data_IF_241175950090
#
_entry.id   IF_241175950090
#
_cell.length_a   1.000
_cell.length_b   1.000
_cell.length_c   1.000
_cell.angle_alpha   90.00
_cell.angle_beta   90.00
_cell.angle_gamma   90.00
#
_symmetry.space_group_name_H-M   'P 1'
#
loop_
_entity.id
_entity.type
_entity.pdbx_description
1 polymer ?
#
# COMPACT_ATOMS: atom_id res chain seq x y z
N UNK A 1 -7.89 -31.29 -16.63
CA UNK A 1 -8.95 -30.82 -16.10
C UNK A 1 -9.47 -32.16 -14.60
N UNK A 2 -9.01 -32.56 -13.85
CA UNK A 2 -9.55 -33.29 -13.01
C UNK A 2 -8.53 -33.28 -11.63
N UNK A 3 -7.98 -32.46 -11.39
CA UNK A 3 -6.98 -32.55 -9.78
C UNK A 3 -7.24 -31.13 -8.92
N UNK A 4 -8.18 -30.24 -9.80
CA UNK A 4 -8.32 -28.76 -8.53
C UNK A 4 -9.80 -28.45 -8.20
N UNK A 5 -10.32 -29.47 -7.71
CA UNK A 5 -11.16 -29.67 -7.03
C UNK A 5 -11.26 -30.37 -5.64
N UNK A 6 -10.30 -30.87 -4.98
CA UNK A 6 -9.94 -31.62 -3.95
C UNK A 6 -9.60 -30.30 -2.55
N UNK A 7 -8.84 -29.07 -2.90
CA UNK A 7 -7.98 -28.37 -2.25
C UNK A 7 -9.19 -27.64 -1.04
N UNK A 8 -10.78 -27.45 -1.63
CA UNK A 8 -11.86 -26.57 -0.60
C UNK A 8 -12.70 -27.41 0.02
N UNK A 9 -12.25 -28.57 0.61
CA UNK A 9 -12.47 -29.57 1.51
C UNK A 9 -12.49 -29.35 2.91
N UNK A 10 -11.26 -28.89 3.53
CA UNK A 10 -10.91 -28.90 4.64
C UNK A 10 -10.50 -28.08 5.60
N UNK A 11 -11.35 -27.49 6.01
CA UNK A 11 -11.54 -26.98 7.54
C UNK A 11 -13.04 -25.60 7.57
N UNK A 12 -14.27 -26.18 8.29
CA UNK A 12 -15.30 -26.09 9.25
C UNK A 12 -15.30 -26.97 10.49
N UNK A 13 -14.32 -26.50 11.42
CA UNK A 13 -15.20 -27.12 12.55
C UNK A 13 -13.95 -25.99 13.45
N UNK A 14 -14.46 -24.99 13.59
CA UNK A 14 -14.27 -23.85 14.63
C UNK A 14 -15.10 -23.65 15.66
N UNK A 15 -15.64 -23.57 16.82
CA UNK A 15 -16.62 -23.25 17.70
C UNK A 15 -16.47 -21.85 17.99
N UNK A 16 -17.39 -20.85 17.52
CA UNK A 16 -17.41 -19.17 17.07
C UNK A 16 -18.39 -18.76 18.86
N UNK A 17 -17.54 -18.32 19.61
CA UNK A 17 -17.89 -17.55 20.44
C UNK A 17 -18.74 -16.37 20.03
N UNK A 18 -19.79 -15.69 20.51
CA UNK A 18 -20.34 -14.45 20.18
C UNK A 18 -19.56 -13.26 21.00
N UNK A 19 -18.82 -12.38 19.85
CA UNK A 19 -17.95 -11.94 20.20
C UNK A 19 -17.80 -10.14 19.22
N UNK A 20 -18.29 -9.19 19.15
CA UNK A 20 -18.27 -8.15 18.20
C UNK A 20 -16.57 -7.63 18.00
N UNK A 21 -16.00 -8.82 16.92
CA UNK A 21 -14.89 -8.33 16.22
C UNK A 21 -15.50 -6.83 15.54
N UNK A 22 -14.68 -5.91 15.84
CA UNK A 22 -14.48 -4.55 14.81
C UNK A 22 -13.91 -5.22 13.58
N UNK A 23 -14.36 -5.62 12.30
CA UNK A 23 -13.67 -5.41 11.22
C UNK A 23 -12.72 -4.92 11.19
N UNK A 24 -11.42 -4.90 11.28
CA UNK A 24 -10.22 -3.80 10.91
C UNK A 24 -10.36 -3.43 9.36
N UNK A 25 -10.29 -2.31 9.27
CA UNK A 25 -10.59 -1.53 7.38
C UNK A 25 -9.03 -1.90 7.62
N UNK A 26 -8.69 -2.68 7.03
CA UNK A 26 -7.33 -3.12 6.29
C UNK A 26 -7.34 -2.18 5.14
N UNK A 27 -7.69 -1.08 4.54
CA UNK A 27 -7.30 -0.20 3.98
C UNK A 27 -8.31 1.19 4.40
N UNK A 28 -8.04 2.29 3.52
CA UNK A 28 -8.48 4.03 4.17
C UNK A 28 -9.31 3.62 5.03
N UNK A 29 -8.84 4.87 5.83
CA UNK A 29 -9.38 5.55 7.04
C UNK A 29 -10.90 4.87 7.50
N UNK A 30 -11.04 4.62 9.13
CA UNK A 30 -12.24 5.00 9.72
C UNK A 30 -12.56 6.31 9.62
N UNK A 31 -13.44 6.83 8.43
CA UNK A 31 -14.21 8.27 8.64
C UNK A 31 -15.22 8.40 9.38
N UNK A 32 -15.09 7.73 10.84
CA UNK A 32 -15.82 8.44 11.76
C UNK A 32 -16.12 10.00 11.81
N UNK A 33 -15.74 10.81 11.26
CA UNK A 33 -15.92 12.14 10.94
C UNK A 33 -16.75 12.58 9.79
N UNK A 34 -17.47 11.95 9.01
CA UNK A 34 -17.83 12.05 7.97
C UNK A 34 -19.58 12.95 8.24
N UNK A 35 -19.84 13.04 7.17
CA UNK A 35 -21.69 13.50 7.44
C UNK A 35 -22.01 11.90 7.19
N UNK A 36 -23.44 11.93 8.15
CA UNK A 36 -23.30 10.46 8.17
C UNK A 36 -25.37 10.61 8.05
N UNK A 37 -26.04 9.95 7.20
CA UNK A 37 -27.34 9.67 6.73
C UNK A 37 -28.16 8.61 6.70
N UNK A 38 -28.54 8.28 7.97
CA UNK A 38 -28.93 6.92 8.18
C UNK A 38 -27.54 6.06 7.72
N UNK A 39 -27.90 4.68 7.00
CA UNK A 39 -26.64 3.84 6.61
C UNK A 39 -25.49 4.25 5.70
N UNK A 40 -25.93 5.62 5.49
CA UNK A 40 -24.57 6.14 4.26
C UNK A 40 -23.42 7.11 5.07
N UNK A 41 -22.69 7.38 5.31
CA UNK A 41 -21.43 8.28 5.42
C UNK A 41 -20.66 8.65 4.59
N UNK A 42 -20.58 10.01 4.24
CA UNK A 42 -20.00 10.96 3.58
C UNK A 42 -18.44 11.26 4.28
N UNK A 43 -17.55 11.04 3.38
CA UNK A 43 -15.90 11.71 3.93
C UNK A 43 -15.26 12.77 2.54
N UNK A 44 -14.16 12.79 3.28
CA UNK A 44 -13.31 13.68 2.08
C UNK A 44 -11.98 13.88 2.45
N UNK A 45 -11.39 14.01 1.96
CA UNK A 45 -9.92 13.24 1.70
C UNK A 45 -9.20 14.71 1.14
N UNK A 46 -7.89 15.56 1.36
CA UNK A 46 -7.27 16.42 0.49
C UNK A 46 -5.85 16.42 1.01
N UNK A 47 -4.66 16.43 0.41
CA UNK A 47 -3.67 16.48 0.30
C UNK A 47 -2.68 17.35 -0.39
N UNK A 48 -1.87 18.40 -0.18
CA UNK A 48 -1.27 19.09 -1.18
C UNK A 48 0.46 19.09 -0.39
N UNK A 49 0.79 19.14 -1.29
CA UNK A 49 2.33 19.12 -0.74
C UNK A 49 3.11 19.98 -2.37
N UNK A 50 4.65 20.47 -1.44
CA UNK A 50 5.51 21.20 -1.90
C UNK A 50 6.73 20.06 -1.40
N UNK A 51 7.23 19.72 -2.93
CA UNK A 51 8.27 18.63 -2.78
C UNK A 51 9.91 19.30 -3.86
N UNK A 52 10.98 19.06 -3.13
CA UNK A 52 12.49 19.73 -3.10
C UNK A 52 13.00 18.65 -3.13
N UNK A 53 13.26 18.44 -4.40
CA UNK A 53 14.87 17.41 -4.44
C UNK A 53 16.11 17.79 -5.26
N UNK A 54 17.16 18.17 -4.00
CA UNK A 54 18.19 18.27 -3.96
C UNK A 54 19.16 18.22 -5.15
N UNK A 55 18.98 17.14 -5.79
CA UNK A 55 20.01 16.72 -7.28
C UNK A 55 19.30 17.83 -8.19
N UNK A 56 18.33 18.28 -8.11
CA UNK A 56 17.18 19.51 -8.97
C UNK A 56 17.19 18.75 -10.33
N UNK A 57 16.99 17.49 -10.51
CA UNK A 57 17.03 16.52 -11.82
C UNK A 57 15.73 17.67 -12.75
N UNK A 58 16.04 16.77 -13.79
CA UNK A 58 15.78 18.19 -15.06
C UNK A 58 14.53 17.62 -15.43
N UNK A 59 14.11 16.82 -15.19
CA UNK A 59 12.60 15.63 -15.72
C UNK A 59 11.98 16.25 -14.61
N UNK A 60 12.17 16.83 -13.51
CA UNK A 60 11.41 17.61 -12.31
C UNK A 60 10.45 16.38 -11.73
N UNK A 61 11.00 14.93 -11.81
CA UNK A 61 10.09 13.94 -11.10
C UNK A 61 11.20 13.56 -10.62
N UNK A 62 10.85 13.01 -9.14
CA UNK A 62 11.53 12.28 -7.96
C UNK A 62 11.20 10.51 -8.52
N UNK A 63 12.44 10.14 -9.27
CA UNK A 63 12.49 8.76 -9.68
C UNK A 63 12.57 8.06 -8.33
N UNK A 64 12.04 6.48 -9.03
CA UNK A 64 11.67 5.71 -7.32
C UNK A 64 10.29 5.08 -6.30
N UNK A 65 9.61 6.84 -6.89
CA UNK A 65 8.36 6.80 -6.56
C UNK A 65 7.16 7.05 -7.26
N UNK A 66 5.91 6.81 -6.43
CA UNK A 66 4.49 7.54 -7.15
C UNK A 66 3.53 8.22 -6.36
N UNK A 67 3.91 8.34 -4.98
CA UNK A 67 3.51 9.45 -4.31
C UNK A 67 4.51 10.92 -4.28
N UNK A 68 4.09 11.86 -4.16
CA UNK A 68 4.87 12.83 -3.37
C UNK A 68 6.29 13.54 -4.92
N UNK A 69 5.68 12.77 -6.21
CA UNK A 69 7.35 12.54 -6.95
C UNK A 69 7.54 13.89 -7.74
N UNK A 70 7.02 15.14 -7.58
CA UNK A 70 7.03 15.89 -8.28
C UNK A 70 8.19 17.08 -7.14
N UNK A 71 9.31 17.24 -8.41
CA UNK A 71 10.08 18.48 -7.59
C UNK A 71 9.98 19.60 -8.48
N UNK A 72 10.12 20.47 -7.11
CA UNK A 72 10.12 22.23 -7.02
C UNK A 72 8.59 22.89 -7.68
N UNK A 73 8.00 22.14 -7.31
CA UNK A 73 6.26 22.02 -7.62
C UNK A 73 4.98 22.09 -6.43
N UNK A 74 4.48 22.89 -6.36
CA UNK A 74 3.17 23.08 -5.40
C UNK A 74 1.94 21.52 -6.24
N UNK A 75 1.60 20.43 -5.57
CA UNK A 75 1.16 19.19 -6.17
C UNK A 75 -0.21 19.41 -5.30
N UNK A 76 -1.46 18.64 -5.94
CA UNK A 76 -2.48 17.82 -5.18
C UNK A 76 -1.76 16.41 -4.99
N UNK A 77 -1.41 16.14 -4.05
CA UNK A 77 -0.68 14.87 -4.30
C UNK A 77 -2.27 13.89 -4.29
N UNK A 78 -3.47 13.62 -3.95
CA UNK A 78 -4.28 12.95 -3.72
C UNK A 78 -5.68 13.70 -3.24
N UNK A 79 -6.60 13.81 -3.15
CA UNK A 79 -8.11 13.95 -3.30
C UNK A 79 -9.00 13.01 -3.36
N UNK A 80 -10.32 13.16 -2.74
CA UNK A 80 -11.07 11.75 -2.88
C UNK A 80 -12.43 11.95 -1.81
N UNK A 81 -13.72 11.97 -2.45
CA UNK A 81 -14.55 11.57 -1.58
C UNK A 81 -14.90 9.94 -1.15
N UNK A 82 -15.28 10.07 0.09
CA UNK A 82 -15.68 8.65 0.65
C UNK A 82 -16.69 8.04 0.98
N UNK A 83 -17.43 7.48 0.04
CA UNK A 83 -18.73 6.75 0.31
C UNK A 83 -18.85 5.65 1.07
N UNK A 84 -19.49 5.65 1.80
CA UNK A 84 -19.92 3.97 2.48
C UNK A 84 -21.20 4.04 3.18
N UNK A 85 -21.80 2.62 2.95
CA UNK A 85 -23.12 1.91 2.76
C UNK A 85 -22.75 0.92 3.98
N UNK A 86 -23.58 0.86 4.97
CA UNK A 86 -23.28 -0.61 5.77
C UNK A 86 -24.65 -0.35 6.48
N UNK A 87 -25.34 -1.55 6.19
CA UNK A 87 -26.43 -2.30 7.02
C UNK A 87 -26.21 -3.33 7.37
N UNK A 88 -27.63 -4.38 8.16
CA UNK A 88 -27.18 -5.52 8.31
C UNK A 88 -26.35 -6.71 7.78
N UNK A 89 -26.60 -6.64 6.82
CA UNK A 89 -25.53 -7.93 5.23
C UNK A 89 -25.45 -7.38 4.28
N UNK A 90 -25.57 -5.88 4.11
CA UNK A 90 -24.96 -5.35 3.08
C UNK A 90 -24.04 -4.11 3.19
N UNK A 91 -22.80 -4.22 2.56
CA UNK A 91 -21.80 -2.42 2.67
C UNK A 91 -22.08 -2.25 1.12
N UNK A 92 -21.15 -1.04 1.16
CA UNK A 92 -20.58 -0.76 -0.10
C UNK A 92 -19.28 0.59 0.21
N UNK A 93 -18.24 0.57 -0.24
CA UNK A 93 -17.74 1.65 -0.45
C UNK A 93 -17.13 1.90 -2.01
N UNK A 94 -17.29 2.89 -1.81
CA UNK A 94 -16.84 3.59 -3.19
C UNK A 94 -16.02 5.13 -3.06
N UNK A 95 -14.79 4.93 -3.08
CA UNK A 95 -13.85 6.24 -3.07
C UNK A 95 -13.41 6.65 -4.82
N UNK A 96 -14.02 7.67 -5.03
CA UNK A 96 -13.89 8.40 -6.40
C UNK A 96 -12.83 9.19 -5.79
N UNK A 97 -11.37 9.21 -6.79
CA UNK A 97 -9.92 9.71 -6.65
C UNK A 97 -9.38 10.35 -7.24
N UNK A 98 -8.41 11.75 -7.00
CA UNK A 98 -7.79 12.48 -7.90
C UNK A 98 -6.50 13.45 -7.55
N UNK A 99 -5.52 13.58 -8.27
CA UNK A 99 -4.02 13.88 -7.58
C UNK A 99 -3.46 13.38 -8.79
N UNK A 100 -2.15 13.76 -8.33
CA UNK A 100 -0.70 13.01 -9.05
C UNK A 100 -0.43 12.19 -8.56
N UNK A 101 -1.06 11.26 -7.34
CA UNK A 101 -0.71 10.05 -6.94
C UNK A 101 -1.82 9.05 -7.89
N UNK A 102 -2.72 9.79 -8.09
CA UNK A 102 -3.34 8.95 -9.08
C UNK A 102 -3.11 8.90 -10.40
N UNK A 103 -2.52 9.81 -10.74
CA UNK A 103 -2.22 9.60 -12.12
C UNK A 103 -0.39 8.95 -12.38
N UNK A 104 0.31 8.56 -11.47
CA UNK A 104 0.87 8.29 -11.19
C UNK A 104 0.95 6.55 -11.23
N UNK A 105 0.30 6.31 -10.25
CA UNK A 105 -0.07 4.69 -9.73
C UNK A 105 -1.15 3.76 -10.18
N UNK A 106 -2.23 4.93 -11.17
CA UNK A 106 -3.40 4.08 -11.58
C UNK A 106 -2.54 4.24 -13.11
N UNK A 107 -1.47 4.54 -13.43
CA UNK A 107 -0.94 5.13 -14.88
C UNK A 107 -1.13 3.90 -15.75
N UNK A 108 -1.41 2.71 -15.46
CA UNK A 108 -1.41 1.47 -16.20
C UNK A 108 -2.88 0.71 -16.74
N UNK A 109 -4.53 1.87 -16.17
CA UNK A 109 -5.62 1.81 -16.40
C UNK A 109 -5.60 2.54 -17.08
N UNK A 110 -7.20 2.02 -17.38
CA UNK A 110 -7.37 2.81 -18.77
C UNK A 110 -9.30 3.84 -18.33
N UNK A 111 -9.55 4.74 -18.87
CA UNK A 111 -10.83 4.79 -18.38
C UNK A 111 -11.09 6.03 -17.77
N UNK A 112 -12.57 5.46 -16.93
CA UNK A 112 -12.78 5.65 -15.44
C UNK A 112 -11.99 5.09 -14.76
N UNK A 113 -11.83 3.91 -14.29
CA UNK A 113 -10.96 3.12 -13.53
C UNK A 113 -9.91 3.41 -12.69
N UNK A 114 -9.23 4.69 -13.78
CA UNK A 114 -8.31 5.35 -13.41
C UNK A 114 -8.57 5.76 -12.09
N UNK A 115 -9.83 6.61 -12.14
CA UNK A 115 -10.32 7.08 -10.74
C UNK A 115 -10.70 6.79 -9.82
N UNK A 116 -10.33 4.92 -9.52
CA UNK A 116 -11.47 4.54 -8.41
C UNK A 116 -10.46 4.08 -7.83
N UNK A 117 -9.98 4.87 -6.45
CA UNK A 117 -9.32 4.61 -5.58
C UNK A 117 -9.79 3.14 -5.08
N UNK A 118 -10.97 2.85 -4.58
CA UNK A 118 -11.87 1.99 -3.90
C UNK A 118 -13.22 2.10 -4.51
N UNK A 119 -13.59 0.61 -4.34
CA UNK A 119 -14.99 0.29 -5.17
C UNK A 119 -15.55 -0.79 -5.08
N UNK A 120 -15.96 -1.45 -3.84
CA UNK A 120 -16.46 -2.69 -3.89
C UNK A 120 -17.92 -2.55 -3.16
N UNK A 121 -18.52 -3.46 -2.75
CA UNK A 121 -19.70 -4.62 -2.48
C UNK A 121 -19.02 -5.42 -1.24
N UNK A 122 -20.24 -5.75 -0.41
CA UNK A 122 -20.04 -6.90 0.48
C UNK A 122 -21.58 -7.58 1.01
N UNK A 123 -21.35 -8.90 1.24
CA UNK A 123 -22.29 -8.97 1.94
C UNK A 123 -22.11 -9.87 2.95
N UNK A 124 -22.80 -10.18 3.95
CA UNK A 124 -22.35 -11.02 5.39
C UNK A 124 -23.62 -12.71 4.97
N UNK A 125 -22.61 -13.34 4.55
CA UNK A 125 -23.05 -14.63 4.40
C UNK A 125 -23.65 -15.15 5.04
N UNK A 126 -23.25 -15.40 6.54
CA UNK A 126 -24.53 -15.73 7.35
C UNK A 126 -24.89 -14.93 8.59
N UNK A 127 -26.31 -15.57 9.05
CA UNK A 127 -26.58 -13.73 9.61
C UNK A 127 -26.10 -13.96 11.59
N UNK A 128 -25.86 -14.95 12.01
CA UNK A 128 -25.16 -14.89 13.10
C UNK A 128 -23.67 -15.22 13.40
N UNK A 129 -22.79 -15.30 11.66
CA UNK A 129 -21.35 -15.42 11.90
C UNK A 129 -21.26 -14.23 10.98
N UNK A 130 -20.10 -13.58 11.36
CA UNK A 130 -19.53 -11.93 10.89
C UNK A 130 -18.68 -12.61 9.92
N UNK A 131 -19.20 -13.40 8.61
CA UNK A 131 -18.30 -13.45 7.51
C UNK A 131 -18.62 -12.84 6.49
N UNK A 132 -17.94 -12.19 5.98
CA UNK A 132 -17.51 -11.19 4.51
C UNK A 132 -17.36 -11.67 3.65
N UNK A 133 -17.89 -11.41 2.11
CA UNK A 133 -17.54 -11.94 1.16
C UNK A 133 -17.99 -10.14 0.38
N UNK A 134 -16.89 -9.52 0.25
CA UNK A 134 -16.34 -8.38 -0.78
C UNK A 134 -16.12 -8.41 -2.08
N UNK A 135 -16.84 -7.83 -2.85
CA UNK A 135 -16.04 -7.65 -4.70
C UNK A 135 -16.09 -6.94 -4.75
N UNK A 136 -14.57 -6.17 -5.68
CA UNK A 136 -14.30 -4.75 -6.45
C UNK A 136 -13.03 -4.67 -6.31
N UNK A 137 -12.76 -3.06 -6.37
CA UNK A 137 -11.89 -2.75 -6.16
C UNK A 137 -11.55 -2.72 -4.49
N UNK A 138 -10.35 -3.13 -4.14
CA UNK A 138 -10.26 -3.48 -2.93
C UNK A 138 -8.96 -2.92 -1.96
N UNK A 139 -9.10 -2.00 -0.95
CA UNK A 139 -7.79 -1.42 -0.66
C UNK A 139 -7.18 -2.95 -0.37
N UNK A 140 -5.19 -2.46 -0.62
CA UNK A 140 -4.12 -3.64 -0.08
C UNK A 140 -4.40 -4.00 1.27
N UNK A 141 -4.60 -5.13 1.83
CA UNK A 141 -3.69 -5.55 3.13
C UNK A 141 -2.16 -5.25 3.20
N UNK A 142 -1.41 -5.24 1.99
CA UNK A 142 0.09 -5.07 2.52
C UNK A 142 1.03 -3.86 2.85
N UNK A 143 1.69 -4.11 3.58
CA UNK A 143 2.15 -3.18 4.44
C UNK A 143 1.79 -2.32 5.32
N UNK A 144 3.02 -1.71 5.93
CA UNK A 144 2.33 -0.63 7.08
C UNK A 144 2.02 0.60 6.82
N UNK A 145 1.96 0.92 5.56
CA UNK A 145 1.33 2.02 4.67
C UNK A 145 0.39 2.38 3.73
N UNK A 146 -0.54 2.98 3.59
CA UNK A 146 -1.54 3.42 2.64
C UNK A 146 -1.86 3.96 1.40
N UNK A 147 -2.52 4.55 0.65
CA UNK A 147 -2.16 5.39 0.22
C UNK A 147 -2.63 7.04 0.45
N UNK A 148 -3.20 7.21 1.91
CA UNK A 148 -3.77 8.42 2.59
C UNK A 148 -2.70 8.67 3.61
N UNK A 149 -1.76 9.66 3.13
CA UNK A 149 -0.92 10.10 4.26
C UNK A 149 -1.34 10.81 5.31
N UNK A 150 -2.61 10.95 6.05
CA UNK A 150 -2.94 11.75 7.14
C UNK A 150 -2.35 10.27 8.08
N UNK A 151 -2.76 9.02 7.13
CA UNK A 151 -2.42 7.92 8.40
C UNK A 151 -1.11 7.56 8.71
N UNK A 152 -0.70 7.95 7.82
CA UNK A 152 1.32 7.84 8.30
C UNK A 152 1.93 8.28 9.49
N UNK A 153 2.80 8.32 9.58
CA UNK A 153 3.48 8.90 10.77
C UNK A 153 4.65 9.89 10.13
N UNK A 154 4.95 9.78 8.77
CA UNK A 154 5.79 11.15 8.03
C UNK A 154 4.72 11.11 6.53
N UNK A 155 5.21 12.13 6.30
CA UNK A 155 4.41 12.50 4.73
C UNK A 155 4.72 11.64 3.88
N UNK A 156 5.99 11.44 3.54
CA UNK A 156 6.26 10.64 1.91
C UNK A 156 6.14 8.96 2.82
N UNK A 157 5.98 8.35 1.68
CA UNK A 157 5.79 6.89 2.08
C UNK A 157 7.55 6.30 1.98
N UNK A 158 7.32 5.01 2.96
CA UNK A 158 8.58 4.18 2.68
C UNK A 158 8.54 3.47 1.67
N UNK A 159 9.99 3.22 0.69
CA UNK A 159 10.38 2.85 0.06
C UNK A 159 9.42 1.00 0.02
N UNK A 160 8.97 0.65 1.43
CA UNK A 160 7.99 -0.53 1.36
C UNK A 160 6.65 -0.46 0.47
N UNK A 161 6.18 0.59 0.65
CA UNK A 161 4.84 0.68 0.05
C UNK A 161 4.57 1.48 -1.33
N UNK A 162 6.23 1.72 -1.97
CA UNK A 162 6.04 2.25 -3.39
C UNK A 162 6.42 0.85 -4.13
N UNK A 163 6.38 -0.30 -3.44
CA UNK A 163 6.83 -1.90 -4.07
C UNK A 163 5.96 -2.93 -4.27
N UNK A 164 4.58 -2.59 -3.60
CA UNK A 164 3.77 -3.21 -3.03
C UNK A 164 2.32 -2.71 -4.02
N UNK A 165 1.20 -3.73 -4.03
CA UNK A 165 0.21 -3.14 -4.43
C UNK A 165 -0.55 -2.18 -3.53
N UNK A 166 -1.20 -1.01 -3.70
CA UNK A 166 -2.47 -0.29 -3.20
C UNK A 166 -3.20 -0.86 -3.06
N UNK A 167 -3.65 -0.62 -4.05
CA UNK A 167 -5.01 -1.93 -4.58
C UNK A 167 -5.26 -3.57 -5.06
N UNK A 168 -6.15 -4.14 -4.61
CA UNK A 168 -6.41 -5.46 -5.40
C UNK A 168 -8.01 -5.07 -6.28
N UNK A 169 -7.91 -6.12 -6.70
CA UNK A 169 -9.29 -6.02 -8.10
C UNK A 169 -9.73 -7.81 -7.73
N UNK A 170 -10.68 -8.05 -7.22
CA UNK A 170 -11.50 -9.33 -7.00
C UNK A 170 -12.35 -9.31 -6.10
N UNK A 171 -12.14 -10.92 -5.09
CA UNK A 171 -13.18 -11.27 -4.14
C UNK A 171 -11.96 -11.24 -2.85
N UNK A 172 -12.53 -10.92 -1.91
CA UNK A 172 -12.30 -11.11 -0.17
C UNK A 172 -13.43 -12.01 0.22
N UNK A 173 -12.78 -12.90 0.94
CA UNK A 173 -13.17 -14.04 2.01
C UNK A 173 -12.80 -13.51 3.55
N UNK A 174 -13.64 -12.58 4.77
CA UNK A 174 -13.12 -12.52 5.98
C UNK A 174 -14.16 -12.83 6.60
N UNK A 175 -13.11 -13.20 7.72
CA UNK A 175 -13.69 -14.28 9.12
C UNK A 175 -12.87 -14.49 10.26
N UNK A 176 -13.68 -14.08 11.19
CA UNK A 176 -12.72 -14.00 12.47
C UNK A 176 -12.70 -15.62 13.25
N UNK A 177 -11.29 -14.90 13.53
CA UNK A 177 -11.15 -16.60 14.32
C UNK A 177 -11.06 -16.57 15.58
N UNK A 178 -11.60 -16.02 16.52
CA UNK A 178 -12.02 -15.86 17.93
C UNK A 178 -12.00 -14.34 18.14
N UNK A 179 -11.41 -14.05 19.64
CA UNK A 179 -11.67 -12.26 19.02
C UNK A 179 -10.52 -11.45 19.02
N UNK A 180 -9.45 -12.51 18.73
CA UNK A 180 -7.77 -11.56 18.38
C UNK A 180 -7.53 -11.42 17.23
N UNK A 181 -7.92 -12.74 16.43
CA UNK A 181 -7.43 -13.28 14.83
C UNK A 181 -8.97 -12.95 14.29
N UNK A 182 -8.54 -12.17 12.88
CA UNK A 182 -9.27 -12.42 11.83
C UNK A 182 -8.50 -13.13 10.34
N UNK A 183 -8.90 -13.70 9.89
CA UNK A 183 -8.46 -14.29 8.88
C UNK A 183 -8.74 -13.53 7.45
N UNK A 184 -8.01 -13.50 6.11
CA UNK A 184 -8.71 -13.04 5.25
C UNK A 184 -7.92 -13.98 3.87
N UNK A 185 -8.75 -13.87 2.86
CA UNK A 185 -8.05 -14.34 1.27
C UNK A 185 -8.84 -13.97 0.37
N UNK A 186 -7.71 -14.23 -0.75
CA UNK A 186 -8.09 -12.72 -1.45
C UNK A 186 -8.30 -13.83 -3.13
N UNK A 187 -9.27 -13.59 -3.87
CA UNK A 187 -8.89 -14.26 -5.13
C UNK A 187 -9.16 -12.80 -6.11
N UNK A 188 -8.01 -12.04 -6.92
CA UNK A 188 -7.12 -11.27 -7.38
C UNK A 188 -7.38 -11.30 -9.02
N UNK A 189 -7.11 -10.30 -9.66
CA UNK A 189 -6.70 -9.95 -11.14
C UNK A 189 -5.08 -10.34 -11.11
N UNK A 190 -4.73 -9.93 -9.71
CA UNK A 190 -3.07 -10.14 -10.66
C UNK A 190 -2.41 -8.69 -9.00
N UNK A 191 -1.64 -8.60 -9.32
CA UNK A 191 -0.63 -7.31 -8.59
C UNK A 191 -0.96 -6.17 -9.28
N UNK A 192 -1.66 -5.37 -8.32
CA UNK A 192 -2.36 -4.19 -8.93
C UNK A 192 -2.95 -4.13 -9.89
N UNK A 193 -3.81 -4.64 -10.39
CA UNK A 193 -4.26 -4.60 -11.68
C UNK A 193 -5.86 -4.64 -11.37
N UNK A 194 -6.37 -3.45 -11.92
CA UNK A 194 -8.18 -3.36 -12.13
C UNK A 194 -8.75 -4.20 -13.33
N UNK A 195 -8.21 -4.23 -14.08
CA UNK A 195 -8.09 -4.71 -15.68
C UNK A 195 -7.50 -5.66 -15.44
N UNK A 196 -8.14 -6.99 -15.58
CA UNK A 196 -6.54 -8.47 -15.53
C UNK A 196 -6.31 -8.66 -17.33
N UNK A 197 -4.89 -8.80 -17.06
CA UNK A 197 -4.13 -8.96 -18.11
C UNK A 197 -3.45 -10.20 -18.93
N UNK A 198 -4.21 -11.53 -18.34
CA UNK A 198 -3.50 -12.48 -18.46
C UNK A 198 -3.93 -13.58 -18.42
N UNK A 199 -5.46 -13.48 -17.96
CA UNK A 199 -6.82 -14.78 -17.90
C UNK A 199 -6.66 -15.03 -16.68
N UNK A 200 -6.01 -14.64 -15.76
CA UNK A 200 -4.90 -16.11 -14.87
C UNK A 200 -5.30 -15.33 -13.14
N UNK A 201 -6.19 -15.82 -12.42
CA UNK A 201 -6.09 -15.28 -10.69
C UNK A 201 -5.23 -15.74 -10.17
N UNK A 202 -4.62 -14.84 -8.90
CA UNK A 202 -3.95 -14.83 -8.25
C UNK A 202 -4.68 -14.71 -6.45
N UNK A 203 -4.09 -15.83 -6.10
CA UNK A 203 -4.26 -15.60 -4.50
C UNK A 203 -3.50 -15.32 -3.49
N UNK A 204 -3.81 -14.25 -2.31
CA UNK A 204 -3.88 -13.67 -1.43
C UNK A 204 -4.51 -14.16 -0.12
N UNK A 205 -3.64 -14.22 1.11
CA UNK A 205 -4.00 -14.56 2.69
C UNK A 205 -3.72 -13.14 3.16
N UNK A 206 -4.52 -13.12 4.36
CA UNK A 206 -3.96 -12.31 5.52
C UNK A 206 -4.00 -12.90 6.69
N UNK A 207 -3.40 -12.75 7.89
CA UNK A 207 -3.56 -13.14 9.13
C UNK A 207 -3.45 -11.93 10.37
N UNK A 208 -4.32 -11.28 10.80
CA UNK A 208 -4.41 -10.05 12.18
C UNK A 208 -4.80 -10.38 12.86
N UNK A 209 -3.58 -9.99 13.83
CA UNK A 209 -3.66 -10.67 15.06
C UNK A 209 -3.81 -9.01 16.07
N UNK A 210 -4.55 -8.88 16.53
CA UNK A 210 -4.92 -7.74 17.73
C UNK A 210 -4.58 -8.26 19.35
N UNK A 211 -3.71 -8.41 19.91
CA UNK A 211 -3.53 -9.30 21.11
C UNK A 211 -4.31 -8.10 22.31
N UNK A 212 -4.08 -6.62 21.58
CA UNK A 212 -4.89 -5.61 22.96
C UNK A 212 -4.88 -4.67 21.96
N UNK A 213 -5.49 -3.48 22.32
CA UNK A 213 -5.88 -2.29 21.79
C UNK A 213 -5.05 -1.58 21.36
N UNK A 214 -3.58 -2.14 21.60
CA UNK A 214 -2.47 -1.06 21.19
C UNK A 214 -1.74 -1.49 20.06
N UNK A 215 -1.46 -2.96 19.85
CA UNK A 215 -0.89 -3.54 18.93
C UNK A 215 -2.08 -4.06 17.84
N UNK A 216 -1.43 -4.08 16.53
CA UNK A 216 -1.86 -4.84 15.57
C UNK A 216 -0.16 -5.23 14.69
N UNK A 217 -0.66 -6.70 14.37
CA UNK A 217 0.31 -7.30 13.55
C UNK A 217 -0.45 -8.09 12.42
N UNK A 218 -0.39 -8.11 11.31
CA UNK A 218 -0.98 -8.74 9.88
C UNK A 218 0.59 -9.25 9.50
N UNK A 219 0.61 -10.89 9.17
CA UNK A 219 0.78 -11.70 8.50
C UNK A 219 0.30 -11.75 7.00
N UNK A 220 0.87 -11.36 5.85
CA UNK A 220 0.29 -11.34 4.80
C UNK A 220 0.60 -12.13 4.02
N UNK A 221 0.33 -12.94 2.53
CA UNK A 221 1.12 -13.29 1.17
C UNK A 221 0.29 -13.32 0.46
N UNK A 222 0.79 -13.58 -0.90
CA UNK A 222 0.54 -13.62 -2.38
C UNK A 222 1.55 -14.66 -3.63
N UNK A 223 0.25 -14.75 -4.10
CA UNK A 223 1.05 -15.92 -5.27
C UNK A 223 0.10 -15.92 -6.53
N UNK A 224 0.59 -15.38 -7.94
CA UNK A 224 0.19 -15.49 -8.77
C UNK A 224 0.64 -15.35 -9.85
N UNK A 225 0.38 -15.52 -11.20
CA UNK A 225 0.70 -15.13 -12.33
C UNK A 225 1.37 -13.62 -13.14
N UNK A 226 1.97 -12.88 -13.04
CA UNK A 226 2.43 -11.63 -13.51
C UNK A 226 2.82 -11.61 -15.05
N UNK A 227 2.59 -12.43 -15.92
CA UNK A 227 2.84 -12.90 -17.24
C UNK A 227 1.68 -11.79 -18.12
N UNK A 228 1.80 -10.87 -18.75
CA UNK A 228 1.42 -9.91 -19.72
C UNK A 228 0.90 -11.14 -21.11
N UNK A 229 -0.11 -10.95 -21.70
CA UNK A 229 -0.56 -11.59 -22.44
C UNK A 229 0.13 -12.07 -23.89
N UNK A 230 1.52 -10.92 -24.25
CA UNK A 230 1.84 -10.70 -25.31
C UNK A 230 3.26 -11.47 -25.44
N UNK A 231 4.14 -12.44 -24.48
CA UNK A 231 5.15 -13.26 -25.03
C UNK A 231 5.66 -14.13 -23.88
N UNK A 232 5.36 -14.24 -23.10
CA UNK A 232 6.49 -15.49 -22.60
C UNK A 232 5.21 -16.02 -21.54
N UNK A 233 5.57 -17.85 -21.32
CA UNK A 233 4.98 -18.67 -20.13
C UNK A 233 5.30 -18.49 -19.14
N UNK A 234 4.63 -18.32 -17.51
CA UNK A 234 4.56 -18.61 -16.66
C UNK A 234 5.54 -17.34 -16.16
N UNK A 235 5.20 -16.16 -15.07
CA UNK A 235 6.15 -15.56 -14.17
C UNK A 235 5.39 -15.47 -13.26
N UNK A 236 5.35 -16.11 -12.55
CA UNK A 236 5.22 -16.61 -11.04
C UNK A 236 5.99 -15.76 -9.63
N UNK A 237 5.05 -14.84 -9.84
CA UNK A 237 5.17 -14.64 -8.33
C UNK A 237 4.74 -14.82 -7.04
N UNK A 238 5.75 -14.56 -5.75
CA UNK A 238 5.71 -15.28 -4.69
C UNK A 238 6.17 -14.01 -3.60
N UNK A 239 5.29 -13.67 -2.81
CA UNK A 239 5.63 -13.18 -1.87
C UNK A 239 4.81 -12.82 -0.46
N UNK A 240 5.66 -12.19 0.70
CA UNK A 240 4.78 -12.43 2.17
C UNK A 240 5.37 -10.99 3.27
N UNK A 241 4.76 -10.71 3.34
CA UNK A 241 4.92 -9.68 4.56
C UNK A 241 4.78 -9.51 5.88
N UNK A 242 5.14 -8.78 7.08
CA UNK A 242 4.62 -9.07 7.93
C UNK A 242 4.89 -7.81 8.38
N UNK A 243 3.80 -7.24 9.23
CA UNK A 243 3.99 -5.21 9.97
C UNK A 243 3.35 -6.03 11.26
N UNK A 244 3.68 -4.76 12.27
CA UNK A 244 3.29 -4.74 13.04
C UNK A 244 3.03 -2.84 13.11
N UNK A 245 1.89 -2.21 14.26
CA UNK A 245 1.41 -1.29 14.38
C UNK A 245 1.79 -0.88 16.14
N UNK A 246 1.96 -0.12 16.80
CA UNK A 246 1.66 -0.10 18.02
C UNK A 246 1.76 1.37 18.51
N UNK A 247 0.08 1.62 19.37
CA UNK A 247 -0.23 2.96 19.56
C UNK A 247 -0.55 3.39 21.06
N UNK A 248 -0.06 3.56 21.52
CA UNK A 248 0.02 4.48 23.25
C UNK A 248 0.14 5.38 23.29
N UNK A 249 -0.50 6.62 24.37
CA UNK A 249 -0.25 7.64 24.88
C UNK A 249 0.38 8.50 23.86
N UNK A 250 1.82 8.96 24.30
CA UNK A 250 2.26 9.94 23.32
C UNK A 250 3.10 9.35 21.89
N UNK A 251 3.22 7.87 21.78
CA UNK A 251 4.03 7.20 21.22
C UNK A 251 3.29 6.35 19.83
N UNK A 252 3.19 6.68 18.65
CA UNK A 252 3.32 5.41 17.64
C UNK A 252 4.07 4.80 17.05
N UNK A 253 3.75 3.56 16.68
CA UNK A 253 5.45 3.03 16.09
C UNK A 253 4.63 2.25 14.74
N UNK A 254 5.39 1.89 13.62
CA UNK A 254 5.20 0.94 13.11
C UNK A 254 6.67 0.10 12.45
N UNK A 255 6.76 -1.23 12.04
CA UNK A 255 7.19 -1.27 11.50
C UNK A 255 7.04 -2.72 10.50
N UNK A 256 7.84 -2.58 9.39
CA UNK A 256 7.18 -3.64 8.27
C UNK A 256 8.56 -4.35 7.79
N UNK A 257 8.57 -5.70 7.34
CA UNK A 257 9.40 -6.46 6.62
C UNK A 257 8.70 -7.42 5.36
N UNK A 258 9.09 -7.04 4.02
CA UNK A 258 8.93 -8.39 3.15
C UNK A 258 9.68 -8.71 2.63
N UNK A 259 9.51 -9.88 1.68
CA UNK A 259 10.46 -10.38 0.71
C UNK A 259 9.20 -11.10 -0.72
N UNK A 260 9.90 -10.88 -1.46
CA UNK A 260 9.53 -11.51 -2.62
C UNK A 260 10.21 -11.86 -3.85
N UNK A 261 9.80 -12.90 -4.39
CA UNK A 261 10.41 -13.59 -5.49
C UNK A 261 9.69 -13.80 -7.01
N UNK A 262 10.03 -13.31 -7.89
CA UNK A 262 9.37 -13.01 -9.53
C UNK A 262 10.22 -14.28 -10.16
N UNK A 263 9.72 -15.08 -10.68
CA UNK A 263 9.91 -16.34 -11.94
C UNK A 263 10.25 -15.52 -12.97
N UNK A 264 11.37 -15.50 -14.05
CA UNK A 264 12.07 -14.56 -15.09
C UNK A 264 11.92 -16.05 -16.21
N UNK A 265 11.85 -15.93 -17.35
CA UNK A 265 12.12 -17.10 -18.05
C UNK A 265 12.27 -16.08 -19.23
N UNK A 266 13.63 -15.92 -19.86
CA UNK A 266 13.62 -15.67 -21.26
C UNK A 266 13.66 -16.45 -22.13
N UNK A 267 13.30 -15.58 -23.79
CA UNK A 267 12.73 -16.18 -24.77
C UNK A 267 14.18 -17.33 -25.33
N UNK A 268 14.94 -16.93 -25.22
CA UNK A 268 16.76 -17.53 -25.39
C UNK A 268 16.92 -18.60 -24.50
N UNK A 269 16.62 -18.74 -23.29
CA UNK A 269 16.70 -19.38 -22.25
C UNK A 269 15.39 -20.06 -21.63
N UNK A 270 14.91 -21.36 -21.89
CA UNK A 270 13.83 -21.79 -21.18
C UNK A 270 13.65 -22.06 -20.16
N UNK A 271 15.43 -22.29 -19.35
CA UNK A 271 15.55 -22.06 -17.73
C UNK A 271 14.83 -21.35 -17.09
N UNK A 272 14.07 -21.28 -16.00
CA UNK A 272 13.75 -20.58 -15.24
C UNK A 272 14.87 -20.02 -14.44
N UNK A 273 15.16 -18.53 -14.25
CA UNK A 273 15.42 -17.60 -13.53
C UNK A 273 14.88 -17.03 -11.81
N UNK A 274 15.24 -16.69 -10.95
CA UNK A 274 14.76 -15.88 -10.09
C UNK A 274 15.11 -14.70 -10.03
N UNK A 275 13.93 -13.73 -9.44
CA UNK A 275 14.86 -12.27 -9.11
C UNK A 275 14.16 -12.23 -7.83
N UNK A 276 14.91 -11.76 -6.82
CA UNK A 276 14.04 -11.23 -5.59
C UNK A 276 14.30 -10.32 -4.80
N UNK A 277 13.62 -9.60 -4.36
CA UNK A 277 13.83 -8.24 -3.87
C UNK A 277 13.21 -8.40 -2.22
N UNK A 278 13.21 -7.34 -1.65
CA UNK A 278 13.14 -7.32 0.20
C UNK A 278 13.05 -5.80 0.60
N UNK A 279 12.62 -5.99 1.80
CA UNK A 279 12.77 -4.55 2.64
C UNK A 279 12.68 -4.96 4.14
N UNK A 280 13.28 -3.84 5.02
CA UNK A 280 12.58 -3.73 6.49
C UNK A 280 12.42 -2.06 6.45
N UNK A 281 11.41 -1.57 7.20
CA UNK A 281 11.49 -0.23 7.67
C UNK A 281 11.02 0.07 9.49
N UNK A 282 11.57 0.89 9.81
CA UNK A 282 11.06 1.18 11.00
C UNK A 282 10.82 2.78 11.03
N UNK A 283 9.38 3.04 11.53
CA UNK A 283 9.14 4.47 11.79
C UNK A 283 8.61 4.56 13.36
N UNK A 284 8.82 5.69 13.38
CA UNK A 284 8.67 5.92 15.16
C UNK A 284 7.69 7.31 14.99
N UNK A 285 7.18 7.94 15.62
CA UNK A 285 6.62 9.08 16.19
C UNK A 285 6.02 8.79 17.61
N UNK A 286 6.75 10.50 17.99
CA UNK A 286 6.68 11.09 19.52
C UNK A 286 5.51 12.52 19.62
N UNK A 287 4.72 12.20 20.17
CA UNK A 287 3.83 13.85 20.81
C UNK A 287 4.37 14.55 21.57
N UNK A 288 5.54 15.27 20.99
CA UNK A 288 5.97 16.40 21.45
C UNK A 288 4.75 17.35 22.64
N UNK A 289 3.67 18.08 21.81
CA UNK A 289 2.43 18.16 22.84
C UNK A 289 1.23 17.50 22.00
N UNK A 290 0.30 18.33 22.49
CA UNK A 290 -1.63 17.85 21.76
C UNK A 290 -1.46 18.25 20.14
N UNK A 291 -0.60 19.01 19.77
CA UNK A 291 -0.53 19.55 18.49
C UNK A 291 1.05 19.27 18.03
N UNK A 292 1.87 19.09 18.80
CA UNK A 292 3.11 19.07 17.70
C UNK A 292 3.51 17.59 18.14
N UNK A 293 4.09 17.42 16.82
CA UNK A 293 4.60 15.69 16.97
C UNK A 293 6.29 15.66 16.38
N UNK A 294 6.98 14.72 16.59
CA UNK A 294 8.03 14.35 15.48
C UNK A 294 8.38 13.04 15.32
N UNK A 295 8.60 12.89 14.28
CA UNK A 295 8.78 11.80 13.60
C UNK A 295 9.82 11.10 12.99
N UNK A 296 10.37 10.06 13.26
CA UNK A 296 11.71 9.32 12.32
C UNK A 296 11.46 7.94 11.58
N UNK A 297 11.97 8.11 10.49
CA UNK A 297 12.15 6.51 9.46
C UNK A 297 13.53 6.11 9.13
N UNK A 298 13.73 4.94 9.56
CA UNK A 298 14.93 4.31 8.84
C UNK A 298 14.41 2.91 7.98
N UNK A 299 14.91 2.68 7.03
CA UNK A 299 14.63 2.01 5.92
C UNK A 299 16.06 1.20 5.12
N UNK A 300 15.50 0.38 4.92
CA UNK A 300 16.67 -0.62 3.78
C UNK A 300 15.37 -1.26 2.09
N UNK A 301 15.94 -1.18 0.85
CA UNK A 301 15.28 -1.75 0.35
C UNK A 301 16.62 -2.60 -0.51
N UNK A 302 15.61 -3.73 -1.16
CA UNK A 302 16.83 -4.05 -2.34
C UNK A 302 16.23 -4.75 -3.14
N UNK A 303 16.64 -4.56 -4.40
CA UNK A 303 16.02 -5.22 -5.41
C UNK A 303 17.28 -5.56 -6.74
N UNK A 304 18.21 -6.03 -5.95
CA UNK A 304 19.49 -6.23 -7.20
C UNK A 304 19.47 -6.47 -8.55
N UNK A 305 18.10 -7.20 -9.14
CA UNK A 305 17.58 -7.76 -10.35
C UNK A 305 16.81 -6.99 -10.97
N UNK A 306 15.91 -5.69 -10.76
CA UNK A 306 15.18 -5.34 -10.47
C UNK A 306 13.95 -6.13 -11.02
N UNK A 307 13.36 -6.70 -9.88
CA UNK A 307 12.24 -7.86 -10.11
C UNK A 307 10.87 -6.85 -10.17
N UNK A 308 10.84 -5.44 -8.57
CA UNK A 308 9.63 -4.69 -9.41
C UNK A 308 9.99 -3.28 -9.23
N UNK A 309 11.18 -3.04 -9.32
CA UNK A 309 11.84 -1.43 -9.78
C UNK A 309 11.57 -1.25 -11.48
N UNK A 310 11.30 -0.47 -11.67
CA UNK A 310 11.08 -0.11 -13.41
C UNK A 310 12.68 0.05 -13.69
N UNK A 311 12.84 -0.43 -14.40
CA UNK A 311 14.43 0.35 -15.46
C UNK A 311 13.79 1.64 -15.94
N UNK A 312 14.64 2.78 -15.12
CA UNK A 312 14.54 4.17 -14.66
C UNK A 312 15.41 4.62 -16.47
N UNK A 313 16.84 3.97 -16.24
CA UNK A 313 18.37 4.05 -16.74
C UNK A 313 18.18 2.87 -18.03
N UNK A 314 18.70 3.53 -18.85
CA UNK A 314 19.02 2.49 -20.35
C UNK A 314 19.37 1.17 -20.01
N UNK A 315 19.13 0.07 -20.52
CA UNK A 315 19.40 -0.79 -20.09
C UNK A 315 20.95 -2.04 -19.52
N UNK A 316 21.60 -1.03 -20.54
CA UNK A 316 23.42 -1.23 -20.37
C UNK A 316 23.96 -0.64 -19.05
N UNK A 317 23.11 -0.06 -18.21
CA UNK A 317 22.80 0.15 -16.80
C UNK A 317 22.27 -0.53 -15.61
N UNK A 318 21.68 -1.84 -16.14
CA UNK A 318 21.11 -2.58 -15.25
C UNK A 318 21.62 -2.58 -13.84
N UNK A 319 21.98 -1.93 -12.62
CA UNK A 319 22.47 -1.98 -11.65
C UNK A 319 21.84 -2.79 -10.69
N UNK A 320 20.53 -3.08 -10.39
CA UNK A 320 19.27 -2.99 -9.69
C UNK A 320 18.56 -1.78 -8.42
N UNK A 321 18.22 -1.84 -7.68
CA UNK A 321 18.09 -0.70 -6.74
C UNK A 321 18.75 -1.42 -5.61
N UNK A 322 19.50 -0.73 -4.68
CA UNK A 322 19.65 -1.16 -3.66
C UNK A 322 20.00 0.19 -2.51
N UNK A 323 19.21 0.86 -1.59
CA UNK A 323 18.99 2.05 -0.90
C UNK A 323 18.41 2.12 0.37
N UNK A 324 19.55 2.76 1.66
CA UNK A 324 19.23 3.07 2.24
C UNK A 324 18.36 4.54 2.68
N UNK A 325 17.57 4.44 3.41
CA UNK A 325 16.73 5.73 3.20
C UNK A 325 16.46 6.44 5.03
N UNK A 326 16.49 7.16 5.33
CA UNK A 326 16.17 8.27 6.74
C UNK A 326 15.45 9.30 6.52
N UNK A 327 15.20 9.41 7.80
CA UNK A 327 13.77 11.05 7.57
C UNK A 327 13.42 11.33 8.83
N UNK A 328 13.67 12.57 8.69
CA UNK A 328 12.86 13.33 10.09
C UNK A 328 11.49 14.24 9.37
N UNK A 329 10.18 13.79 10.60
CA UNK A 329 9.13 15.13 10.01
C UNK A 329 8.72 15.63 11.28
N UNK A 330 8.32 16.87 10.93
CA UNK A 330 7.78 17.83 12.15
C UNK A 330 6.57 17.49 11.90
N UNK A 331 5.43 16.92 12.40
CA UNK A 331 3.66 17.17 12.12
C UNK A 331 3.11 18.55 13.37
N UNK A 332 2.17 19.40 12.79
CA UNK A 332 1.61 20.11 13.17
C UNK A 332 0.44 20.03 13.58
N UNK A 333 -1.30 19.31 14.16
CA UNK A 333 -2.10 19.13 13.87
C UNK A 333 -2.80 20.83 14.05
N UNK A 334 -3.07 21.43 13.44
CA UNK A 334 -4.16 23.08 13.03
C UNK A 334 -5.34 22.63 13.78
N UNK A 335 -6.02 21.53 13.88
CA UNK A 335 -6.71 20.91 14.13
C UNK A 335 -7.04 19.63 14.43
N UNK A 336 -8.14 18.59 14.30
CA UNK A 336 -8.37 17.35 14.76
C UNK A 336 -8.53 16.73 13.33
N UNK A 337 -8.47 17.66 12.69
CA UNK A 337 -9.29 17.37 10.90
C UNK A 337 -8.07 18.46 9.72
N UNK A 338 -7.11 18.49 10.10
CA UNK A 338 -6.00 19.59 9.46
C UNK A 338 -4.59 19.63 10.14
N UNK A 339 -3.61 18.98 9.46
CA UNK A 339 -2.40 18.74 9.61
C UNK A 339 -1.39 19.04 8.68
N UNK A 340 -0.44 20.15 9.27
CA UNK A 340 0.97 20.38 8.42
C UNK A 340 2.05 19.61 8.74
N UNK A 341 2.67 19.19 7.41
CA UNK A 341 4.01 18.47 7.62
C UNK A 341 5.05 19.29 7.49
N UNK A 342 6.49 19.24 7.41
CA UNK A 342 7.67 19.60 7.01
C UNK A 342 8.47 18.07 7.35
N UNK A 343 9.06 17.90 6.71
CA UNK A 343 9.76 16.70 6.34
C UNK A 343 11.23 16.90 5.48
N UNK A 344 12.28 16.09 5.73
CA UNK A 344 13.61 15.86 4.93
C UNK A 344 13.79 14.34 5.02
N UNK A 345 14.00 13.99 4.16
CA UNK A 345 14.54 12.68 3.40
C UNK A 345 15.79 12.51 3.28
N UNK A 346 16.84 11.11 3.66
CA UNK A 346 18.07 11.49 2.95
C UNK A 346 18.03 9.87 2.26
N UNK A 347 18.41 9.26 1.31
CA UNK A 347 19.18 8.55 0.37
C UNK A 347 20.07 8.24 0.34
N UNK A 348 21.01 6.73 0.31
CA UNK A 348 21.96 6.37 -0.25
C UNK A 348 21.70 4.97 -0.74
N UNK A 349 21.85 4.99 -2.03
CA UNK A 349 22.40 3.62 -2.86
C UNK A 349 23.04 3.41 -3.03
N UNK A 350 23.05 2.01 -3.37
CA UNK A 350 24.52 0.90 -3.40
C UNK A 350 25.34 1.43 -4.62
N UNK A 351 24.39 2.04 -5.74
CA UNK A 351 25.07 2.36 -6.96
C UNK A 351 24.90 3.92 -7.52
N UNK A 352 25.23 4.40 -8.41
CA UNK A 352 24.86 5.69 -8.71
C UNK A 352 23.31 5.83 -9.62
N UNK A 353 22.50 5.58 -8.68
CA UNK A 353 20.99 5.26 -9.04
C UNK A 353 19.97 6.69 -9.42
N UNK A 354 20.85 8.19 -8.71
CA UNK A 354 20.43 9.40 -8.71
C UNK A 354 20.30 10.06 -9.82
N UNK A 355 20.13 11.25 -10.33
CA UNK A 355 20.78 12.40 -11.34
C UNK A 355 20.15 13.29 -10.86
N UNK A 356 21.72 13.99 -10.84
CA UNK A 356 21.73 15.51 -10.61
C UNK A 356 20.78 16.41 -11.89
N UNK A 357 21.29 17.80 -11.85
CA UNK A 357 20.91 19.26 -12.67
C UNK A 357 21.99 19.20 -14.16
N UNK A 358 23.01 18.66 -13.99
CA UNK A 358 24.11 18.57 -14.62
C UNK A 358 23.98 16.76 -15.53
N UNK A 359 22.97 16.21 -15.58
CA UNK A 359 23.15 14.77 -15.52
C UNK A 359 24.10 14.07 -15.38
N UNK A 360 24.69 14.45 -14.31
CA UNK A 360 25.41 13.01 -13.61
C UNK A 360 24.83 12.64 -12.61
N UNK A 361 25.23 11.58 -12.32
CA UNK A 361 24.73 10.45 -11.44
C UNK A 361 25.24 10.42 -10.28
N UNK A 362 24.65 9.98 -9.38
CA UNK A 362 25.28 10.22 -7.80
C UNK A 362 24.56 8.89 -6.84
N UNK A 363 25.14 8.43 -5.76
CA UNK A 363 24.92 7.55 -4.97
C UNK A 363 23.85 7.92 -4.09
N UNK A 364 23.71 9.83 -4.12
CA UNK A 364 23.08 10.39 -3.09
C UNK A 364 21.77 10.68 -3.11
N UNK A 365 21.02 11.16 -2.32
CA UNK A 365 19.92 12.12 -2.76
C UNK A 365 19.21 12.42 -1.54
N UNK A 366 18.90 13.55 -1.57
CA UNK A 366 18.15 14.77 -0.58
C UNK A 366 16.55 15.29 -1.51
N UNK A 367 15.33 15.05 -0.29
CA UNK A 367 14.60 15.28 -0.59
C UNK A 367 13.87 16.16 1.12
N UNK A 368 13.58 17.46 0.57
CA UNK A 368 12.16 18.57 1.56
C UNK A 368 11.19 18.25 1.19
N UNK A 369 9.81 17.83 1.86
CA UNK A 369 8.61 18.29 1.97
C UNK A 369 8.32 18.77 2.65
N UNK A 370 6.78 20.21 2.45
CA UNK A 370 6.04 20.84 3.24
C UNK A 370 4.51 20.05 2.72
N UNK A 371 3.92 19.62 3.61
CA UNK A 371 2.28 18.70 3.14
C UNK A 371 1.29 19.63 4.09
N UNK A 372 0.39 19.66 3.71
CA UNK A 372 -0.88 19.99 4.67
C UNK A 372 -2.21 19.14 3.81
N UNK A 373 -2.55 18.21 4.92
CA UNK A 373 -3.66 17.53 4.63
C UNK A 373 -5.28 17.71 5.67
N UNK A 374 -6.56 17.36 4.73
CA UNK A 374 -7.38 18.41 5.85
C UNK A 374 -8.59 16.90 5.25
N UNK A 375 -9.34 16.55 6.64
CA UNK A 375 -10.20 15.45 6.02
C UNK A 375 -11.33 15.95 7.28
N UNK A 376 -12.47 15.56 6.87
CA UNK A 376 -13.62 15.39 7.54
C UNK A 376 -14.91 14.24 7.71
#
# INVERSE_FOLDING_TARGET
>A
MKNIIILIGVLVLVFVSENHAQVANTGLMDTTSGLKIGNVSLGVYMDVYYGFNFNQPKSKQNNYFVSSNQHNSFQLNLAYLDLKFSDKRVRAHFVPAFGTYMNANYASEKGATKFILEGNIGVKLFKKKNIWLDAGVLGSPYTNESAVSKDHLMYSRSLSAEYVPYFLSGIKLSFPLGEKFTFYTYLVNGWQQIADKNDQKSIGTQLEYRPNKYHLVNWDTYVGNENMLTSFKDKMRYFSDIYWIFEKKKWKITSCAYAGIQEFKETWNPQSSYKYWWQANFIARYKLSENLSLSARTEFFNDPNNAVVPYILPSYYNLGFQCFSSGLSLGYAITDKCIFRIEGRFFQAGNEAFIRSNGTRTETEFQGFANLSIWF
#
